data_IF_727928328534
#
_entry.id   IF_727928328534
#
_cell.length_a   1.000
_cell.length_b   1.000
_cell.length_c   1.000
_cell.angle_alpha   90.00
_cell.angle_beta   90.00
_cell.angle_gamma   90.00
#
_symmetry.space_group_name_H-M   'P 1'
#
loop_
_entity.id
_entity.type
_entity.pdbx_description
1 polymer ?
#
# COMPACT_ATOMS: atom_id res chain seq x y z
N UNK A 1 -6.81 -16.15 56.18
CA UNK A 1 -6.90 -14.90 55.40
C UNK A 1 -5.47 -14.45 55.09
N UNK A 2 -4.45 -14.87 54.97
CA UNK A 2 -3.11 -14.52 54.10
C UNK A 2 -2.98 -14.94 52.85
N UNK A 3 -3.28 -16.03 52.84
CA UNK A 3 -3.09 -17.11 51.48
C UNK A 3 -4.41 -16.35 50.42
N UNK A 4 -5.51 -16.25 51.16
CA UNK A 4 -6.74 -15.77 50.33
C UNK A 4 -6.23 -14.36 49.45
N UNK A 5 -5.47 -13.62 50.26
CA UNK A 5 -5.08 -12.28 50.19
C UNK A 5 -3.87 -12.26 49.09
N UNK A 6 -2.82 -12.88 49.18
CA UNK A 6 -1.86 -13.16 47.84
C UNK A 6 -2.86 -13.64 46.43
N UNK A 7 -3.75 -15.01 46.53
CA UNK A 7 -4.33 -15.06 45.69
C UNK A 7 -5.27 -14.03 44.48
N UNK A 8 -5.60 -13.10 45.46
CA UNK A 8 -6.54 -11.97 44.82
C UNK A 8 -5.69 -10.94 44.47
N UNK A 9 -4.69 -10.83 44.78
CA UNK A 9 -3.07 -10.08 44.13
C UNK A 9 -2.43 -10.30 42.81
N UNK A 10 -2.72 -11.58 42.86
CA UNK A 10 -1.69 -12.41 41.54
C UNK A 10 -3.08 -12.13 40.29
N UNK A 11 -4.45 -12.26 40.86
CA UNK A 11 -5.17 -12.49 39.91
C UNK A 11 -5.55 -11.09 39.26
N UNK A 12 -5.34 -9.69 40.36
CA UNK A 12 -4.89 -8.21 40.08
C UNK A 12 -4.17 -7.82 39.06
N UNK A 13 -2.92 -8.67 38.83
CA UNK A 13 -1.53 -8.56 38.53
C UNK A 13 -2.22 -9.17 37.35
N UNK A 14 -2.42 -10.30 37.37
CA UNK A 14 -3.12 -11.24 35.44
C UNK A 14 -3.75 -10.40 34.98
N UNK A 15 -4.91 -9.74 35.48
CA UNK A 15 -6.06 -9.00 34.96
C UNK A 15 -5.31 -7.21 34.42
N UNK A 16 -4.26 -7.53 35.05
CA UNK A 16 -3.44 -5.62 34.31
C UNK A 16 -2.76 -6.25 33.53
N UNK A 17 -2.24 -7.59 33.64
CA UNK A 17 -1.31 -7.48 32.05
C UNK A 17 -1.83 -7.83 31.03
N UNK A 18 -3.20 -8.65 31.16
CA UNK A 18 -4.27 -8.61 29.86
C UNK A 18 -4.88 -7.49 29.49
N UNK A 19 -4.71 -6.75 30.46
CA UNK A 19 -5.83 -5.43 29.54
C UNK A 19 -4.47 -4.97 29.04
N UNK A 20 -2.77 -4.80 29.63
CA UNK A 20 -2.07 -3.95 28.69
C UNK A 20 -1.63 -4.71 27.57
N UNK A 21 -1.76 -6.12 27.39
CA UNK A 21 -1.89 -7.07 25.86
C UNK A 21 -3.04 -6.52 25.26
N UNK A 22 -3.91 -6.38 25.57
CA UNK A 22 -5.02 -5.84 24.68
C UNK A 22 -5.20 -4.46 24.23
N UNK A 23 -4.93 -3.99 24.85
CA UNK A 23 -4.46 -2.05 24.79
C UNK A 23 -3.28 -1.97 23.43
N UNK A 24 -2.19 -2.68 23.65
CA UNK A 24 -1.07 -2.86 23.00
C UNK A 24 -1.85 -3.71 21.42
N UNK A 25 -2.63 -4.57 21.55
CA UNK A 25 -2.86 -5.53 20.17
C UNK A 25 -4.21 -4.72 19.52
N UNK A 26 -4.75 -3.40 20.23
CA UNK A 26 -5.57 -2.09 19.82
C UNK A 26 -4.40 -1.80 18.94
N UNK A 27 -3.68 -0.84 19.43
CA UNK A 27 -2.82 0.03 18.99
C UNK A 27 -2.41 -0.16 17.68
N UNK A 28 -1.48 -1.29 18.03
CA UNK A 28 -1.01 -2.30 16.79
C UNK A 28 -1.82 -2.70 15.58
N UNK A 29 -3.15 -2.94 15.95
CA UNK A 29 -4.41 -2.90 14.56
C UNK A 29 -4.69 -2.04 14.10
N UNK A 30 -4.75 -0.21 15.38
CA UNK A 30 -4.94 0.93 14.61
C UNK A 30 -3.67 1.63 13.91
N UNK A 31 -2.31 1.03 13.80
CA UNK A 31 -1.41 1.74 13.23
C UNK A 31 -1.32 0.41 11.94
N UNK A 32 -1.60 -0.62 11.81
CA UNK A 32 -2.16 -1.51 10.55
C UNK A 32 -3.33 -0.78 9.61
N UNK A 33 -4.08 -0.48 10.56
CA UNK A 33 -5.21 0.04 9.47
C UNK A 33 -4.22 1.40 9.05
N UNK A 34 -3.96 2.15 9.88
CA UNK A 34 -3.71 3.60 8.90
C UNK A 34 -2.55 3.48 8.13
N UNK A 35 -1.95 2.55 7.81
CA UNK A 35 -0.75 2.17 7.02
C UNK A 35 -1.41 1.77 5.83
N UNK A 36 -2.30 0.79 5.82
CA UNK A 36 -3.47 0.69 4.27
C UNK A 36 -4.09 1.86 4.05
N UNK A 37 -4.85 2.71 4.76
CA UNK A 37 -5.70 4.47 4.76
C UNK A 37 -4.45 4.72 3.68
N UNK A 38 -3.18 4.94 3.93
CA UNK A 38 -2.47 5.98 2.97
C UNK A 38 -2.51 5.06 1.40
N UNK A 39 -2.26 4.13 1.58
CA UNK A 39 -2.29 3.53 -0.04
C UNK A 39 -3.76 3.71 -0.62
N UNK A 40 -4.53 2.93 0.33
CA UNK A 40 -6.69 3.62 0.28
C UNK A 40 -6.63 5.02 -0.49
N UNK A 41 -6.12 5.54 0.05
CA UNK A 41 -6.06 7.51 -0.37
C UNK A 41 -5.82 7.75 -1.45
N UNK A 42 -3.96 7.21 -2.01
CA UNK A 42 -3.66 7.25 -3.37
C UNK A 42 -4.30 6.63 -4.65
N UNK A 43 -5.08 5.67 -4.36
CA UNK A 43 -5.49 4.31 -5.43
C UNK A 43 -6.84 5.49 -6.16
N UNK A 44 -6.99 4.82 -7.36
CA UNK A 44 -8.01 5.31 -8.17
C UNK A 44 -9.20 4.66 -7.80
N UNK A 45 -10.43 5.21 -8.04
CA UNK A 45 -11.59 4.71 -7.58
C UNK A 45 -11.93 3.33 -8.50
N UNK A 46 -11.44 3.23 -9.66
CA UNK A 46 -11.52 2.11 -10.56
C UNK A 46 -10.76 0.70 -9.85
N UNK A 47 -10.05 1.14 -8.99
CA UNK A 47 -9.01 0.26 -8.31
C UNK A 47 -9.86 -0.55 -6.92
N UNK A 48 -10.34 1.03 -6.47
CA UNK A 48 -10.85 0.96 -5.33
C UNK A 48 -12.47 0.09 -5.29
N UNK A 49 -13.29 0.48 -5.85
CA UNK A 49 -13.86 -0.42 -6.74
C UNK A 49 -14.32 -1.73 -6.87
N UNK A 50 -13.06 -2.21 -7.86
CA UNK A 50 -12.48 -3.86 -7.86
C UNK A 50 -12.51 -4.40 -6.86
N UNK A 51 -11.06 -3.92 -5.88
CA UNK A 51 -11.25 -4.26 -4.66
C UNK A 51 -12.54 -4.58 -3.22
N UNK A 52 -13.21 -3.38 -3.28
CA UNK A 52 -14.55 -3.63 -2.77
C UNK A 52 -15.48 -4.40 -3.07
N UNK A 53 -15.30 -5.22 -4.54
CA UNK A 53 -16.06 -5.80 -5.05
C UNK A 53 -15.88 -6.90 -4.66
N UNK A 54 -14.48 -7.32 -4.94
CA UNK A 54 -13.53 -8.56 -4.65
C UNK A 54 -14.15 -9.01 -3.12
N UNK A 55 -13.90 -8.18 -2.18
CA UNK A 55 -13.69 -8.21 -0.64
C UNK A 55 -12.45 -8.31 -0.40
N UNK A 56 -11.32 -7.91 -1.18
CA UNK A 56 -9.62 -8.04 -0.99
C UNK A 56 -9.57 -6.86 -0.31
N UNK A 57 -8.48 -7.28 0.71
CA UNK A 57 -7.85 -6.44 1.77
C UNK A 57 -6.19 -6.23 0.84
N UNK A 58 -6.10 -4.88 0.76
CA UNK A 58 -4.54 -4.60 0.04
C UNK A 58 -3.72 -4.80 1.10
N UNK A 59 -3.84 -5.66 2.39
CA UNK A 59 -2.77 -6.23 3.36
C UNK A 59 -2.14 -7.89 2.32
N UNK A 60 -3.32 -8.05 1.87
CA UNK A 60 -3.07 -9.13 0.90
C UNK A 60 -1.95 -9.15 0.12
N UNK A 61 -1.43 -7.95 -0.11
CA UNK A 61 -0.90 -7.72 -1.83
C UNK A 61 0.58 -7.51 -0.73
N UNK A 62 1.75 -7.47 -1.90
CA UNK A 62 3.19 -7.15 -1.29
C UNK A 62 2.84 -5.85 -2.21
N UNK A 63 2.90 -6.04 -3.49
CA UNK A 63 3.12 -5.21 -4.88
C UNK A 63 2.02 -4.87 -5.41
N UNK A 64 1.31 -3.10 -6.24
CA UNK A 64 0.50 -3.05 -7.01
C UNK A 64 1.39 -2.40 -8.14
N UNK A 65 1.67 -2.46 -9.25
CA UNK A 65 1.76 -2.47 -10.49
C UNK A 65 0.61 -1.60 -11.65
N UNK A 66 0.70 -0.57 -11.55
CA UNK A 66 0.21 0.35 -12.31
C UNK A 66 1.01 1.31 -13.74
N UNK A 67 -0.08 0.25 -14.86
CA UNK A 67 0.80 1.42 -16.37
C UNK A 67 0.11 1.60 -17.10
N UNK A 68 -0.18 2.73 -17.65
CA UNK A 68 -1.12 3.37 -18.82
C UNK A 68 -1.31 2.54 -19.46
N UNK A 69 -2.95 2.11 -19.91
CA UNK A 69 -3.20 1.47 -21.19
C UNK A 69 -2.92 0.27 -21.31
N UNK A 70 -3.03 -0.71 -19.79
CA UNK A 70 -2.34 -1.91 -19.10
C UNK A 70 -3.45 -2.34 -17.88
N UNK A 71 -3.75 -4.19 -17.99
CA UNK A 71 -4.28 -4.13 -16.81
C UNK A 71 -3.19 -3.82 -15.44
N UNK A 72 -3.93 -3.59 -14.14
CA UNK A 72 -3.79 -3.50 -13.38
C UNK A 72 -2.89 -4.38 -12.80
N UNK A 73 -1.86 -4.98 -12.21
CA UNK A 73 -1.58 -6.00 -11.72
C UNK A 73 -0.79 -6.45 -10.43
N UNK A 74 -1.22 -6.94 -9.30
CA UNK A 74 -0.84 -7.18 -8.16
C UNK A 74 -0.22 -8.57 -7.61
N UNK A 75 1.41 -8.50 -7.13
CA UNK A 75 2.04 -9.34 -6.49
C UNK A 75 1.43 -9.99 -5.43
N UNK A 76 1.08 -11.19 -4.88
CA UNK A 76 0.54 -11.83 -3.69
C UNK A 76 1.12 -13.27 -3.61
N UNK A 77 2.23 -13.57 -2.16
CA UNK A 77 2.75 -14.45 -2.07
C UNK A 77 3.61 -14.93 -3.46
N UNK A 78 4.27 -14.27 -3.70
CA UNK A 78 5.49 -14.22 -4.74
C UNK A 78 4.51 -14.87 -6.39
N UNK A 79 3.38 -14.48 -6.04
CA UNK A 79 2.65 -14.72 -7.33
C UNK A 79 2.15 -13.47 -8.15
N UNK A 80 1.84 -13.46 -9.37
CA UNK A 80 1.82 -12.42 -9.99
C UNK A 80 -0.04 -12.59 -10.55
N UNK A 81 -0.95 -11.48 -10.28
CA UNK A 81 -2.38 -12.09 -10.72
C UNK A 81 -2.26 -10.16 -11.20
N UNK A 82 -3.67 -10.27 -12.50
CA UNK A 82 -4.27 -9.45 -13.12
C UNK A 82 -5.83 -9.29 -12.13
N UNK A 83 -5.94 -7.82 -11.89
CA UNK A 83 -7.51 -7.32 -11.18
C UNK A 83 -8.01 -7.50 -12.30
N UNK A 84 -9.35 -7.98 -12.04
CA UNK A 84 -10.84 -7.36 -12.84
C UNK A 84 -11.48 -6.77 -12.30
N UNK A 85 -13.04 -6.01 -12.72
CA UNK A 85 -13.53 -5.23 -12.35
C UNK A 85 -14.50 -5.60 -11.81
N UNK A 86 -14.66 -6.76 -11.51
CA UNK A 86 -15.48 -7.58 -10.30
C UNK A 86 -14.51 -7.96 -9.54
N UNK A 87 -13.69 -7.55 -8.91
CA UNK A 87 -13.14 -7.46 -8.11
C UNK A 87 -11.77 -9.31 -7.83
N UNK A 88 -12.69 -10.07 -8.97
CA UNK A 88 -11.86 -11.51 -8.80
C UNK A 88 -10.11 -11.13 -9.91
N UNK A 89 -9.16 -12.23 -8.96
CA UNK A 89 -7.79 -12.04 -8.93
C UNK A 89 -7.65 -13.08 -10.13
N UNK A 90 -7.14 -13.30 -11.85
CA UNK A 90 -6.47 -13.89 -12.37
C UNK A 90 -5.42 -14.14 -12.99
N UNK A 91 -4.37 -15.56 -12.83
CA UNK A 91 -3.29 -15.21 -13.42
C UNK A 91 -2.80 -15.45 -14.83
N UNK A 92 -4.15 -15.09 -16.17
CA UNK A 92 -3.67 -15.40 -16.86
C UNK A 92 -4.69 -14.16 -17.87
N UNK A 93 -4.33 -14.05 -18.83
CA UNK A 93 -5.06 -12.68 -19.34
C UNK A 93 -5.83 -13.48 -20.53
N UNK A 94 -6.98 -13.70 -20.75
CA UNK A 94 -7.79 -13.75 -21.93
C UNK A 94 -8.29 -12.41 -22.59
N UNK A 95 -8.85 -12.83 -23.68
CA UNK A 95 -9.37 -11.42 -24.52
C UNK A 95 -10.81 -11.12 -23.76
N UNK A 96 -11.49 -12.16 -22.95
CA UNK A 96 -13.27 -11.64 -22.39
C UNK A 96 -13.26 -11.17 -21.28
N UNK A 97 -11.48 -10.74 -20.58
CA UNK A 97 -11.79 -10.85 -19.30
C UNK A 97 -12.30 -9.45 -19.11
N UNK A 98 -13.03 -8.86 -18.56
CA UNK A 98 -13.24 -7.39 -17.72
C UNK A 98 -11.97 -6.85 -16.98
N UNK A 99 -10.75 -6.54 -17.29
CA UNK A 99 -9.70 -6.18 -16.66
C UNK A 99 -9.67 -4.52 -16.06
N UNK A 100 -9.09 -4.21 -14.92
CA UNK A 100 -9.05 -3.23 -14.53
C UNK A 100 -7.99 -2.28 -15.11
N UNK A 101 -7.75 -1.41 -16.17
CA UNK A 101 -7.21 -0.83 -16.79
C UNK A 101 -6.87 0.70 -16.90
N UNK A 102 -6.03 1.24 -16.13
CA UNK A 102 -5.31 2.70 -16.21
C UNK A 102 -6.14 3.33 -17.17
N UNK A 103 -6.18 4.68 -16.93
CA UNK A 103 -6.57 5.86 -17.83
C UNK A 103 -5.52 6.84 -17.25
N UNK A 104 -5.08 7.51 -18.67
CA UNK A 104 -3.88 8.76 -17.96
C UNK A 104 -4.21 9.99 -17.08
N UNK A 105 -5.71 10.08 -17.42
CA UNK A 105 -6.12 10.61 -16.03
C UNK A 105 -5.97 10.05 -14.74
N UNK A 106 -6.21 9.17 -14.52
CA UNK A 106 -5.79 7.78 -13.22
C UNK A 106 -4.83 7.92 -13.01
N UNK A 107 -3.73 8.08 -14.06
CA UNK A 107 -2.27 7.85 -13.28
C UNK A 107 -1.77 9.15 -12.86
N UNK A 108 -2.36 10.61 -13.61
CA UNK A 108 -1.83 11.73 -13.02
C UNK A 108 -2.68 11.82 -11.26
N UNK A 109 -3.72 11.31 -11.42
CA UNK A 109 -4.60 11.26 -10.34
C UNK A 109 -4.12 10.84 -8.66
N UNK A 110 -3.20 9.89 -9.31
CA UNK A 110 -2.45 8.58 -8.34
C UNK A 110 -1.19 9.57 -7.71
N UNK A 111 -0.62 10.50 -8.63
CA UNK A 111 0.71 11.51 -8.63
C UNK A 111 0.19 12.44 -7.56
N UNK A 112 -0.82 13.22 -7.86
CA UNK A 112 -1.87 14.20 -7.20
C UNK A 112 -1.24 13.79 -5.93
N UNK A 113 -2.50 12.82 -5.62
CA UNK A 113 -2.78 12.00 -4.35
C UNK A 113 -1.29 11.48 -3.52
N UNK A 114 -0.09 10.97 -4.10
CA UNK A 114 0.74 10.66 -3.57
C UNK A 114 1.80 11.41 -2.88
N UNK A 115 1.88 12.53 -3.66
CA UNK A 115 2.38 14.10 -3.40
C UNK A 115 1.97 14.45 -2.87
N UNK A 116 0.76 14.80 -1.76
CA UNK A 116 -0.46 15.47 -1.14
C UNK A 116 -0.89 16.69 -1.47
N UNK A 117 -1.10 16.55 -3.04
CA UNK A 117 -1.62 17.81 -3.61
C UNK A 117 -0.22 18.92 -4.16
N UNK A 118 0.70 17.98 -3.48
CA UNK A 118 2.33 19.52 -3.53
C UNK A 118 3.26 18.94 -4.03
N UNK A 119 3.41 18.20 -5.48
CA UNK A 119 4.12 18.20 -6.39
C UNK A 119 5.20 18.76 -6.43
N UNK A 120 5.75 20.08 -6.01
CA UNK A 120 6.74 20.44 -5.84
C UNK A 120 7.77 19.87 -4.49
N UNK A 121 7.04 20.23 -3.12
CA UNK A 121 7.56 19.47 -2.44
C UNK A 121 8.07 18.00 -2.12
N UNK A 122 7.43 17.52 -3.15
CA UNK A 122 8.38 16.07 -3.91
C UNK A 122 8.94 15.85 -5.31
N UNK A 123 9.43 17.19 -5.43
CA UNK A 123 10.26 17.11 -6.55
C UNK A 123 11.63 16.24 -6.66
N UNK A 124 12.23 16.00 -5.34
CA UNK A 124 13.29 15.92 -5.07
C UNK A 124 13.42 14.38 -5.44
N UNK A 125 12.35 13.93 -4.97
CA UNK A 125 11.91 12.54 -4.47
C UNK A 125 11.23 11.83 -6.23
N UNK A 126 10.56 12.87 -6.56
CA UNK A 126 10.13 12.71 -8.11
C UNK A 126 11.53 12.07 -9.04
N UNK A 127 12.24 13.31 -9.24
CA UNK A 127 13.35 12.98 -9.80
C UNK A 127 14.23 11.89 -9.73
N UNK A 128 14.49 11.29 -8.18
CA UNK A 128 14.85 10.18 -7.96
C UNK A 128 14.17 8.80 -8.25
N UNK A 129 13.37 8.62 -9.33
CA UNK A 129 11.83 7.95 -9.42
C UNK A 129 11.62 6.81 -8.61
N UNK A 130 11.47 7.71 -7.28
CA UNK A 130 10.43 6.97 -5.98
C UNK A 130 9.72 8.38 -5.37
N UNK A 131 8.47 7.59 -4.55
CA UNK A 131 7.70 8.55 -3.66
C UNK A 131 7.55 7.65 -2.54
N UNK A 132 8.20 8.28 -0.97
CA UNK A 132 7.89 7.37 0.02
C UNK A 132 6.68 7.81 0.41
N UNK A 133 5.48 7.44 1.08
CA UNK A 133 4.06 7.83 1.82
C UNK A 133 3.96 7.35 2.83
N UNK A 134 3.13 7.86 3.97
CA UNK A 134 2.61 7.17 5.04
C UNK A 134 2.73 5.83 5.35
N UNK A 135 3.03 5.30 6.29
CA UNK A 135 3.59 4.23 6.73
C UNK A 135 4.46 3.28 6.04
N UNK A 136 5.16 4.32 5.57
CA UNK A 136 6.92 3.40 5.04
C UNK A 136 6.87 3.13 3.69
N UNK A 137 5.54 2.96 3.02
CA UNK A 137 5.19 2.70 1.44
C UNK A 137 6.16 3.13 0.53
N UNK A 138 6.07 2.70 0.03
CA UNK A 138 7.27 3.00 -1.85
C UNK A 138 6.63 2.94 -2.89
N UNK A 139 6.43 4.34 -3.88
CA UNK A 139 6.36 3.97 -4.94
C UNK A 139 7.06 4.38 -6.01
N UNK A 140 7.30 3.56 -6.55
CA UNK A 140 8.19 3.73 -8.25
C UNK A 140 7.69 4.05 -8.94
N UNK A 141 7.84 5.33 -9.68
CA UNK A 141 7.86 6.21 -10.70
C UNK A 141 8.36 5.54 -11.91
N UNK A 142 8.20 5.60 -13.20
CA UNK A 142 8.73 5.61 -14.67
C UNK A 142 7.81 6.67 -15.13
N UNK A 143 8.81 6.94 -16.22
CA UNK A 143 8.50 8.25 -17.17
C UNK A 143 9.66 8.73 -18.46
N UNK A 144 9.38 9.78 -19.09
CA UNK A 144 10.35 10.14 -19.68
C UNK A 144 10.94 10.82 -19.23
N UNK A 145 12.27 11.11 -18.62
CA UNK A 145 12.88 11.87 -17.84
C UNK A 145 13.45 13.06 -18.71
N UNK A 146 13.61 14.12 -17.70
CA UNK A 146 13.49 15.49 -18.23
C UNK A 146 15.28 15.42 -17.47
N UNK A 147 16.40 15.76 -19.03
CA UNK A 147 17.76 16.27 -19.05
C UNK A 147 18.03 17.83 -19.02
N UNK A 148 19.17 17.96 -18.54
CA UNK A 148 19.37 19.64 -18.68
C UNK A 148 21.07 19.35 -18.14
N UNK A 149 21.77 19.76 -19.09
CA UNK A 149 23.00 19.65 -18.39
C UNK A 149 23.57 18.13 -18.07
N UNK A 150 23.02 17.08 -18.72
CA UNK A 150 23.26 15.78 -18.00
C UNK A 150 23.08 15.36 -17.07
N UNK A 151 22.10 16.15 -16.07
CA UNK A 151 21.33 15.69 -14.86
C UNK A 151 20.05 15.76 -15.16
N UNK A 152 19.43 14.49 -14.37
CA UNK A 152 18.09 14.25 -14.31
C UNK A 152 17.05 15.72 -13.34
N UNK A 153 16.53 16.39 -14.51
CA UNK A 153 15.79 17.62 -14.00
C UNK A 153 14.07 17.23 -13.34
N UNK A 154 13.84 16.09 -13.89
CA UNK A 154 12.38 15.52 -13.24
C UNK A 154 11.97 14.14 -14.36
N UNK A 155 11.08 13.74 -13.99
CA UNK A 155 9.96 12.53 -14.84
C UNK A 155 9.07 13.32 -15.54
N UNK A 156 8.98 13.09 -16.51
CA UNK A 156 7.27 13.64 -17.21
C UNK A 156 6.86 12.46 -17.99
N UNK A 157 5.11 12.65 -18.38
CA UNK A 157 4.08 11.72 -18.72
C UNK A 157 5.09 10.56 -18.49
N UNK A 158 4.41 10.15 -16.77
CA UNK A 158 4.42 8.88 -16.40
C UNK A 158 3.97 7.72 -17.12
N UNK A 159 4.68 7.01 -16.74
CA UNK A 159 3.74 5.80 -17.90
C UNK A 159 3.39 4.53 -16.79
N UNK A 160 4.40 4.75 -15.43
CA UNK A 160 3.97 3.12 -14.56
C UNK A 160 4.26 3.84 -12.73
N UNK A 161 3.59 3.18 -11.86
CA UNK A 161 3.92 3.34 -11.24
C UNK A 161 3.95 1.50 -10.88
N UNK A 162 5.18 1.29 -9.37
CA UNK A 162 4.91 0.05 -8.51
C UNK A 162 4.93 0.47 -7.19
N UNK A 163 3.84 0.36 -6.37
CA UNK A 163 3.55 0.79 -5.25
C UNK A 163 3.79 -0.76 -4.41
N UNK A 164 4.79 -0.66 -3.16
CA UNK A 164 5.26 -1.63 -2.54
C UNK A 164 4.70 -1.30 -1.29
N UNK A 165 4.20 -2.61 -0.58
CA UNK A 165 3.52 -2.40 0.62
C UNK A 165 4.80 -2.05 1.61
N UNK A 166 5.12 -1.79 2.49
CA UNK A 166 6.27 -2.32 3.62
C UNK A 166 5.37 -2.61 4.57
N UNK A 167 6.26 -3.49 4.97
CA UNK A 167 5.40 -4.82 5.85
C UNK A 167 6.96 -4.94 6.98
N UNK A 168 6.55 -5.47 8.02
CA UNK A 168 7.32 -5.77 9.34
C UNK A 168 7.84 -6.97 8.16
N UNK A 169 8.71 -7.50 8.50
CA UNK A 169 9.49 -9.14 8.50
C UNK A 169 10.17 -9.69 9.46
N UNK A 170 9.65 -10.19 10.52
CA UNK A 170 10.03 -10.97 11.36
C UNK A 170 11.06 -11.70 11.10
N UNK A 171 12.41 -11.88 11.95
CA UNK A 171 13.64 -12.75 11.79
C UNK A 171 14.24 -12.36 10.91
N UNK A 172 14.34 -11.31 10.13
CA UNK A 172 14.98 -11.04 9.07
C UNK A 172 16.57 -10.52 9.49
N UNK A 173 16.27 -9.57 10.67
CA UNK A 173 17.44 -9.09 11.55
C UNK A 173 17.69 -10.34 12.35
N UNK A 174 19.01 -11.26 11.80
CA UNK A 174 19.93 -12.20 13.09
C UNK A 174 20.96 -11.64 13.10
#
# INVERSE_FOLDING_TARGET
>A
IKKRMEHREIICKLATFCIKIMDLHIVVLEVMSMQTDAIWQILPESIKEALKKGGISLDSFEEIRIRTQRPVSVRRKMNLFYLNQNGSLTKTLLPEMSLVIMSKVEMEQILLNASRFSVYAAEEQIRQGYLTIQGGHRIGICGEVILCDGKIQGIRKISSYNIRMAREVRGCAR
#
